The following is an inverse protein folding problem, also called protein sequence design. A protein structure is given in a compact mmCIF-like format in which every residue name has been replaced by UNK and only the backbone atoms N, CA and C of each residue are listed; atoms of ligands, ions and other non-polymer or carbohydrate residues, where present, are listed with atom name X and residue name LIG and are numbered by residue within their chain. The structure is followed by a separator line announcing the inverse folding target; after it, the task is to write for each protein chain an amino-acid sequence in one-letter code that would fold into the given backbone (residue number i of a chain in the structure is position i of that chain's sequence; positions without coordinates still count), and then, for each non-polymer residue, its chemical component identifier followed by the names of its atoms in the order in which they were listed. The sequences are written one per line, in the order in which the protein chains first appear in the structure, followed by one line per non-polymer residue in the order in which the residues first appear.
data_IF_118595949497
#
_entry.id   IF_118595949497
#
_cell.length_a   1.000
_cell.length_b   1.000
_cell.length_c   1.000
_cell.angle_alpha   90.00
_cell.angle_beta   90.00
_cell.angle_gamma   90.00
#
_symmetry.space_group_name_H-M   'P 1'
#
loop_
_entity.id
_entity.type
_entity.pdbx_description
1 polymer ?
#
# COMPACT_ATOMS: atom_id res chain seq x y z
N UNK A 1 -6.72 5.20 -20.33
CA UNK A 1 -6.05 6.08 -18.81
C UNK A 1 -7.25 6.96 -18.93
N UNK A 2 -7.46 7.47 -17.47
CA UNK A 2 -8.83 8.52 -17.23
C UNK A 2 -8.88 8.05 -15.61
N UNK A 3 -9.26 9.42 -15.35
CA UNK A 3 -9.20 9.76 -13.66
C UNK A 3 -10.34 10.05 -13.22
N UNK A 4 -10.88 9.13 -12.26
CA UNK A 4 -12.60 9.70 -11.60
C UNK A 4 -12.32 10.85 -11.27
N UNK A 5 -13.22 11.75 -11.28
CA UNK A 5 -13.28 13.04 -10.87
C UNK A 5 -14.35 13.80 -9.92
N UNK A 6 -15.63 12.81 -10.09
CA UNK A 6 -16.68 12.77 -9.16
C UNK A 6 -17.38 11.60 -9.17
N UNK A 7 -18.14 11.78 -8.21
CA UNK A 7 -19.08 10.38 -8.27
C UNK A 7 -20.25 10.90 -7.41
N UNK A 8 -21.57 10.36 -8.31
CA UNK A 8 -22.83 11.32 -8.73
C UNK A 8 -23.56 10.13 -7.27
N UNK A 9 -24.24 10.77 -6.42
CA UNK A 9 -25.80 9.88 -5.71
C UNK A 9 -27.07 10.27 -5.78
N UNK A 10 -27.89 9.98 -5.34
CA UNK A 10 -29.26 9.61 -5.06
C UNK A 10 -29.79 9.23 -3.60
N UNK A 11 -29.41 10.11 -2.86
CA UNK A 11 -29.73 9.85 -1.41
C UNK A 11 -29.02 8.75 -1.16
N UNK A 12 -28.95 7.57 -0.52
CA UNK A 12 -28.29 6.36 -0.27
C UNK A 12 -27.44 5.40 -1.21
N UNK A 13 -27.50 5.78 -2.64
CA UNK A 13 -26.65 4.94 -3.71
C UNK A 13 -26.08 6.02 -4.58
N UNK A 14 -24.71 5.42 -4.64
CA UNK A 14 -24.09 5.75 -5.55
C UNK A 14 -24.71 5.40 -7.26
N UNK A 15 -24.65 6.56 -8.20
CA UNK A 15 -25.60 6.19 -9.43
C UNK A 15 -24.40 6.27 -10.52
N UNK A 16 -23.48 7.13 -10.58
CA UNK A 16 -22.45 7.05 -11.79
C UNK A 16 -21.11 7.92 -11.09
N UNK A 17 -19.96 7.48 -12.43
CA UNK A 17 -18.50 8.03 -12.01
C UNK A 17 -18.61 9.14 -13.16
N UNK A 18 -17.94 10.57 -13.01
CA UNK A 18 -17.58 11.06 -13.80
C UNK A 18 -16.59 11.19 -13.91
N UNK A 19 -15.82 11.04 -15.45
CA UNK A 19 -13.82 10.94 -15.75
C UNK A 19 -13.37 12.32 -16.46
N UNK A 20 -12.10 12.50 -15.62
CA UNK A 20 -11.68 13.78 -16.67
C UNK A 20 -11.72 14.15 -18.23
N UNK A 21 -11.80 13.17 -18.55
CA UNK A 21 -12.45 13.31 -19.90
C UNK A 21 -13.69 13.70 -20.45
N UNK A 22 -14.10 14.19 -19.45
CA UNK A 22 -15.70 14.36 -19.17
C UNK A 22 -16.93 12.98 -19.22
N UNK A 23 -16.71 12.18 -19.97
CA UNK A 23 -17.42 10.73 -19.90
C UNK A 23 -17.96 10.55 -18.76
N UNK A 24 -19.02 10.18 -18.88
CA UNK A 24 -20.04 9.87 -17.25
C UNK A 24 -20.82 8.53 -17.50
N UNK A 25 -19.85 7.53 -16.70
CA UNK A 25 -20.28 6.34 -16.66
C UNK A 25 -21.48 5.48 -15.39
N UNK A 26 -22.15 4.97 -16.00
CA UNK A 26 -23.59 4.30 -15.12
C UNK A 26 -22.86 3.56 -14.05
N UNK A 27 -23.19 3.42 -12.97
CA UNK A 27 -23.03 2.28 -12.05
C UNK A 27 -23.58 1.68 -10.67
N UNK A 28 -23.97 0.43 -10.37
CA UNK A 28 -25.22 -0.08 -9.97
C UNK A 28 -24.26 -0.25 -8.82
N UNK A 29 -23.08 -0.36 -8.56
CA UNK A 29 -22.29 -0.67 -7.30
C UNK A 29 -20.70 -0.17 -7.53
N UNK A 30 -20.23 0.78 -6.77
CA UNK A 30 -18.94 1.06 -6.68
C UNK A 30 -18.15 0.65 -5.67
N UNK A 31 -16.25 0.32 -6.21
CA UNK A 31 -15.74 -0.56 -5.12
C UNK A 31 -14.53 0.39 -5.08
N UNK A 32 -14.47 1.13 -4.10
CA UNK A 32 -13.22 2.03 -3.54
C UNK A 32 -11.78 1.07 -3.19
N UNK A 33 -10.97 1.09 -4.43
CA UNK A 33 -9.80 0.20 -3.83
C UNK A 33 -8.75 1.15 -4.75
N UNK A 34 -8.85 2.51 -4.76
CA UNK A 34 -7.54 3.29 -4.80
C UNK A 34 -6.63 3.46 -4.17
N UNK A 35 -6.44 2.38 -2.94
CA UNK A 35 -5.22 2.78 -2.53
C UNK A 35 -5.00 3.62 -1.58
N UNK A 36 -3.60 4.29 -2.12
CA UNK A 36 -3.01 5.99 -1.00
C UNK A 36 -4.30 6.73 -0.93
N UNK A 37 -5.43 6.74 -2.06
CA UNK A 37 -6.32 8.06 -2.69
C UNK A 37 -7.55 7.61 -2.44
N UNK A 38 -7.90 6.59 -1.33
CA UNK A 38 -9.13 6.12 -1.06
C UNK A 38 -9.49 7.20 -0.46
N UNK A 39 -9.27 8.09 0.82
CA UNK A 39 -10.31 9.03 1.26
C UNK A 39 -10.60 9.86 0.26
N UNK A 40 -9.79 10.13 -0.78
CA UNK A 40 -10.17 11.49 -1.77
C UNK A 40 -11.09 10.79 -2.65
N UNK A 41 -11.11 9.45 -3.33
CA UNK A 41 -12.36 8.61 -3.98
C UNK A 41 -13.64 8.77 -3.22
N UNK A 42 -13.84 8.43 -1.79
CA UNK A 42 -14.42 8.28 -0.87
C UNK A 42 -15.21 10.07 -0.82
N UNK A 43 -14.43 10.75 -0.56
CA UNK A 43 -14.91 12.15 -0.54
C UNK A 43 -15.74 12.70 -1.71
N UNK A 44 -15.54 12.18 -3.20
CA UNK A 44 -16.34 12.32 -4.45
C UNK A 44 -17.88 12.04 -4.01
N UNK A 45 -17.66 10.69 -3.42
CA UNK A 45 -18.98 10.52 -3.35
C UNK A 45 -19.77 10.89 -1.46
N UNK A 46 -19.28 12.06 -0.84
CA UNK A 46 -19.56 12.61 0.22
C UNK A 46 -19.47 11.27 1.35
N UNK A 47 -18.61 10.66 1.44
CA UNK A 47 -18.06 9.54 2.51
C UNK A 47 -16.54 10.07 2.88
N UNK A 48 -16.67 9.19 4.15
CA UNK A 48 -15.29 9.39 4.61
C UNK A 48 -14.51 7.92 4.76
N UNK A 49 -13.31 7.49 5.00
CA UNK A 49 -12.29 6.50 5.07
C UNK A 49 -10.91 7.01 6.19
N UNK A 50 -10.63 6.29 6.83
CA UNK A 50 -9.67 6.49 8.02
C UNK A 50 -8.68 5.95 6.90
N UNK A 51 -8.28 6.73 5.67
CA UNK A 51 -6.69 5.87 4.64
C UNK A 51 -6.34 7.31 4.72
N UNK A 52 -4.58 7.23 5.25
CA UNK A 52 -3.78 8.23 4.41
C UNK A 52 -3.00 7.43 3.82
N UNK A 53 -2.09 8.35 2.72
CA UNK A 53 -1.13 8.16 1.97
C UNK A 53 0.63 8.42 3.28
N UNK A 54 1.21 7.11 3.30
CA UNK A 54 2.30 7.41 4.17
C UNK A 54 3.31 6.78 3.05
N UNK A 55 4.85 7.57 3.20
CA UNK A 55 5.34 7.31 1.95
C UNK A 55 6.43 6.61 2.28
N UNK A 56 7.02 5.09 1.77
CA UNK A 56 7.93 4.44 2.19
C UNK A 56 8.81 4.57 1.09
N UNK A 57 10.41 4.33 1.44
CA UNK A 57 11.28 4.99 0.34
C UNK A 57 12.20 3.42 0.52
N UNK A 58 12.44 2.95 -0.81
CA UNK A 58 12.84 1.75 -1.13
C UNK A 58 14.61 2.26 -2.07
N UNK A 59 15.52 1.49 -1.87
CA UNK A 59 17.04 1.67 -1.89
C UNK A 59 17.32 -0.07 -2.37
N UNK A 60 17.88 0.21 -3.67
CA UNK A 60 18.07 -1.11 -4.16
C UNK A 60 20.16 -0.64 -4.34
N UNK A 61 20.72 -1.31 -3.62
CA UNK A 61 21.95 -1.11 -3.22
C UNK A 61 22.62 -2.55 -3.87
N UNK A 62 23.95 -2.18 -4.37
CA UNK A 62 25.26 -3.47 -4.63
C UNK A 62 26.13 -3.77 -3.51
N UNK A 63 26.53 -4.80 -3.18
CA UNK A 63 27.28 -4.98 -2.38
C UNK A 63 28.60 -5.68 -2.59
N UNK A 64 30.01 -4.70 -2.19
CA UNK A 64 31.09 -5.07 -2.69
C UNK A 64 31.67 -6.64 -2.15
N UNK A 65 31.41 -7.14 -1.24
CA UNK A 65 31.44 -9.12 -0.91
C UNK A 65 29.85 -9.01 -0.28
N UNK A 66 29.20 -9.93 -1.02
CA UNK A 66 28.06 -10.51 -0.94
C UNK A 66 27.98 -11.38 1.07
N UNK A 67 27.16 -10.95 1.28
CA UNK A 67 27.10 -12.48 2.52
C UNK A 67 26.36 -13.27 2.09
N UNK A 68 27.42 -14.55 3.18
CA UNK A 68 27.51 -15.88 2.36
C UNK A 68 25.64 -16.86 2.26
N UNK A 69 25.26 -17.32 1.28
CA UNK A 69 23.72 -17.67 1.40
C UNK A 69 22.91 -16.64 0.15
N UNK A 70 23.53 -15.54 0.32
CA UNK A 70 22.93 -14.72 -0.48
C UNK A 70 22.96 -14.82 -2.14
N UNK A 71 23.59 -16.24 -2.82
CA UNK A 71 23.82 -16.49 -4.25
C UNK A 71 22.98 -15.59 -4.92
N UNK A 72 23.54 -15.02 -5.29
CA UNK A 72 22.94 -14.12 -6.22
C UNK A 72 22.83 -14.72 -8.00
N UNK A 73 24.38 -15.60 -7.71
CA UNK A 73 23.94 -16.48 -8.65
C UNK A 73 22.87 -17.93 -8.31
N UNK A 74 22.33 -18.09 -7.43
CA UNK A 74 21.06 -19.33 -7.54
C UNK A 74 20.02 -18.44 -7.16
N UNK A 75 19.84 -17.54 -8.11
CA UNK A 75 18.05 -16.39 -7.74
C UNK A 75 17.72 -16.16 -5.68
N UNK A 76 18.90 -16.01 -5.57
CA UNK A 76 18.58 -15.39 -4.18
C UNK A 76 17.97 -16.45 -3.29
N UNK A 77 18.52 -17.32 -2.24
CA UNK A 77 18.29 -18.48 -1.42
C UNK A 77 18.23 -17.51 -0.13
N UNK A 78 18.35 -16.37 0.17
CA UNK A 78 18.31 -15.69 1.17
C UNK A 78 16.68 -15.46 1.12
N UNK A 79 15.80 -15.66 2.35
CA UNK A 79 14.60 -15.37 2.22
C UNK A 79 14.58 -13.43 2.49
N UNK A 80 13.20 -13.02 2.39
CA UNK A 80 13.35 -11.52 3.43
C UNK A 80 13.53 -11.80 4.78
N UNK A 81 14.67 -10.99 5.18
CA UNK A 81 15.01 -10.68 6.35
C UNK A 81 14.33 -9.13 7.00
N UNK A 82 13.69 -9.50 8.04
CA UNK A 82 13.37 -8.14 8.76
C UNK A 82 13.77 -8.18 9.87
N UNK A 83 14.71 -6.96 9.99
CA UNK A 83 15.34 -6.70 11.46
C UNK A 83 14.64 -6.20 12.81
N UNK A 84 14.70 -6.69 14.10
CA UNK A 84 14.20 -5.70 15.32
C UNK A 84 14.10 -4.79 14.95
N UNK A 85 14.91 -3.73 14.31
CA UNK A 85 14.76 -2.42 14.19
C UNK A 85 13.19 -2.22 13.13
N UNK A 86 12.64 -3.02 12.40
CA UNK A 86 12.32 -2.97 11.52
C UNK A 86 12.76 -2.99 9.73
N UNK A 87 13.77 -2.86 9.59
CA UNK A 87 14.85 -2.59 8.48
C UNK A 87 14.34 -4.00 7.91
N UNK A 88 13.92 -4.28 6.16
CA UNK A 88 13.51 -5.26 5.83
C UNK A 88 14.68 -5.58 4.65
N UNK A 89 15.28 -6.26 4.20
CA UNK A 89 15.84 -6.78 3.44
C UNK A 89 15.91 -7.77 2.38
N UNK A 90 16.00 -7.75 1.44
CA UNK A 90 15.85 -9.15 -0.02
C UNK A 90 16.73 -9.25 -0.97
N UNK A 91 17.25 -10.15 -1.29
CA UNK A 91 17.98 -10.30 -3.04
C UNK A 91 17.16 -9.40 -3.73
N UNK A 92 17.40 -8.89 -5.14
CA UNK A 92 16.64 -8.15 -5.82
C UNK A 92 17.41 -8.25 -7.13
N UNK A 93 17.55 -9.54 -7.88
CA UNK A 93 18.83 -10.09 -8.95
C UNK A 93 20.18 -10.06 -8.54
N UNK A 94 20.90 -9.78 -8.69
CA UNK A 94 22.07 -9.58 -8.30
C UNK A 94 22.39 -8.44 -7.26
N UNK A 95 20.84 -7.29 -6.98
CA UNK A 95 21.60 -6.63 -6.39
C UNK A 95 21.29 -6.86 -4.52
N UNK A 96 20.39 -6.19 -3.72
CA UNK A 96 19.79 -5.99 -2.63
C UNK A 96 18.62 -4.89 -2.68
N UNK A 97 17.86 -5.48 -2.01
CA UNK A 97 16.34 -4.03 -1.87
C UNK A 97 16.23 -3.70 -0.69
N UNK A 98 16.32 -3.29 -0.03
CA UNK A 98 16.06 -2.65 1.24
C UNK A 98 14.61 -1.45 1.92
N UNK A 99 14.35 -1.50 2.86
CA UNK A 99 13.45 -0.18 3.41
C UNK A 99 13.28 -0.35 4.54
N UNK A 100 12.98 0.69 5.32
CA UNK A 100 12.48 0.62 6.78
C UNK A 100 10.97 1.57 6.97
N UNK A 101 9.99 1.67 7.71
CA UNK A 101 9.47 2.62 8.26
C UNK A 101 9.91 4.09 9.27
N UNK A 102 9.87 5.17 8.52
CA UNK A 102 10.43 6.02 8.72
C UNK A 102 10.14 6.02 10.50
N UNK A 103 10.99 6.78 11.20
CA UNK A 103 10.80 6.85 12.74
C UNK A 103 9.85 8.06 13.13
N UNK A 104 9.43 9.03 12.15
CA UNK A 104 8.13 9.90 11.86
C UNK A 104 7.64 9.54 11.27
N UNK A 105 6.35 9.13 10.56
CA UNK A 105 5.82 8.30 9.85
C UNK A 105 4.41 9.32 9.66
N UNK A 106 4.42 10.92 9.24
CA UNK A 106 3.45 11.47 8.97
C UNK A 106 2.51 11.39 7.73
N UNK A 107 1.38 11.48 7.34
CA UNK A 107 0.77 11.56 6.02
C UNK A 107 1.41 12.31 5.10
N UNK A 108 1.33 12.56 3.98
CA UNK A 108 1.98 12.86 2.67
C UNK A 108 0.91 13.07 1.91
N UNK A 109 1.07 14.55 0.76
CA UNK A 109 0.75 14.58 0.16
C UNK A 109 0.56 13.21 -1.03
N UNK A 110 -0.40 12.69 -1.89
CA UNK A 110 -0.70 11.39 -2.48
C UNK A 110 -0.18 11.52 -4.03
N UNK A 111 0.79 12.70 -3.89
CA UNK A 111 1.51 12.85 -5.13
C UNK A 111 3.44 13.05 -4.93
N UNK A 112 3.22 13.05 -3.25
CA UNK A 112 4.81 13.02 -3.10
C UNK A 112 5.58 11.99 -3.37
N UNK A 113 6.35 11.76 -4.52
CA UNK A 113 7.29 10.49 -4.41
C UNK A 113 8.51 10.85 -4.73
N UNK A 114 8.96 11.91 -3.63
CA UNK A 114 10.47 12.17 -3.73
C UNK A 114 11.20 11.30 -2.98
N UNK A 115 11.94 10.57 -2.95
CA UNK A 115 12.51 9.63 -2.21
C UNK A 115 13.20 10.11 -0.58
N UNK A 116 13.46 9.98 0.75
CA UNK A 116 13.39 10.24 1.75
C UNK A 116 15.28 9.65 1.58
N UNK A 117 16.36 10.00 1.07
CA UNK A 117 17.36 9.73 1.11
C UNK A 117 18.27 9.30 2.86
N UNK A 118 17.83 10.36 3.73
CA UNK A 118 18.50 10.11 5.25
C UNK A 118 17.95 9.20 5.79
N UNK A 119 16.95 8.46 5.25
CA UNK A 119 16.12 7.19 6.19
C UNK A 119 17.30 6.23 5.71
N UNK A 120 17.97 6.04 4.23
CA UNK A 120 18.85 5.23 4.29
C UNK A 120 20.10 5.13 4.94
N UNK A 121 20.71 6.44 5.20
CA UNK A 121 21.88 7.03 5.77
C UNK A 121 21.54 6.05 7.50
N UNK A 122 20.93 7.02 7.85
CA UNK A 122 20.47 6.79 9.51
C UNK A 122 19.85 6.00 9.85
N UNK A 123 19.28 4.86 9.16
CA UNK A 123 18.30 3.38 9.40
C UNK A 123 18.93 2.46 8.82
N UNK A 124 18.90 2.18 7.65
CA UNK A 124 19.18 1.43 6.92
C UNK A 124 20.68 0.46 6.66
N UNK A 125 21.15 1.62 6.55
CA UNK A 125 22.93 1.21 6.80
C UNK A 125 23.01 0.71 7.92
N UNK A 126 23.43 1.27 9.09
CA UNK A 126 23.56 1.17 9.85
C UNK A 126 22.93 0.09 10.68
N UNK A 127 21.64 -0.28 10.46
CA UNK A 127 20.84 -2.16 10.63
C UNK A 127 21.58 -2.99 9.91
N UNK A 128 21.62 -2.69 8.28
CA UNK A 128 22.15 -3.84 7.90
C UNK A 128 23.61 -4.01 8.28
N UNK A 129 24.61 -3.12 8.35
CA UNK A 129 25.93 -2.92 8.83
C UNK A 129 25.98 -3.73 10.24
N UNK A 130 25.38 -3.87 11.00
CA UNK A 130 25.19 -4.50 12.51
C UNK A 130 25.05 -5.61 11.80
N UNK A 131 24.04 -5.98 10.98
CA UNK A 131 23.46 -7.12 10.68
C UNK A 131 24.61 -8.16 10.39
N UNK A 132 25.15 -7.84 9.41
CA UNK A 132 26.41 -8.16 8.31
C UNK A 132 27.76 -7.30 8.20
N UNK A 133 28.50 -7.97 8.91
CA UNK A 133 29.96 -6.33 8.48
C UNK A 133 29.70 -6.62 6.75
N UNK A 134 29.81 -7.32 5.67
CA UNK A 134 29.71 -7.32 4.30
C UNK A 134 29.08 -6.58 3.70
N UNK A 135 28.00 -5.95 5.18
CA UNK A 135 26.70 -4.65 4.11
C UNK A 135 27.36 -3.50 4.64
N UNK A 136 28.76 -3.03 5.21
CA UNK A 136 29.33 -2.31 5.59
C UNK A 136 29.88 -1.67 4.14
N UNK A 137 29.91 -2.28 2.99
CA UNK A 137 30.47 -1.66 2.02
C UNK A 137 29.61 -2.05 0.67
N UNK A 138 28.42 -1.50 0.97
CA UNK A 138 27.28 -1.12 -0.07
C UNK A 138 27.52 0.30 -0.82
N UNK A 139 26.49 0.58 -1.73
CA UNK A 139 26.67 1.12 -3.11
C UNK A 139 25.49 1.44 -3.76
N UNK A 140 24.40 2.55 -2.87
CA UNK A 140 23.05 2.31 -3.61
C UNK A 140 23.35 2.57 -5.44
N UNK A 141 22.52 2.09 -6.01
CA UNK A 141 22.58 2.22 -7.29
C UNK A 141 20.58 2.31 -8.33
N UNK A 142 19.98 2.56 -7.00
CA UNK A 142 18.55 3.11 -7.34
C UNK A 142 17.67 3.41 -6.17
N UNK A 143 16.81 4.03 -6.39
CA UNK A 143 15.76 4.58 -5.01
C UNK A 143 14.48 4.96 -5.98
N UNK A 144 13.42 4.66 -5.34
CA UNK A 144 12.17 5.04 -5.46
C UNK A 144 11.25 5.54 -4.29
N UNK A 145 10.14 6.09 -4.48
CA UNK A 145 9.26 6.21 -3.18
C UNK A 145 7.93 5.79 -3.35
N UNK A 146 7.22 4.75 -2.96
CA UNK A 146 5.69 4.72 -3.00
C UNK A 146 5.18 4.94 -1.87
N UNK A 147 4.02 4.76 -1.66
CA UNK A 147 2.64 5.13 -0.70
C UNK A 147 2.05 3.76 -0.32
N UNK A 148 1.81 3.30 1.19
CA UNK A 148 1.11 2.93 1.86
C UNK A 148 -0.25 3.41 1.90
N UNK A 149 -1.52 2.84 1.78
CA UNK A 149 -2.63 3.10 1.81
C UNK A 149 -3.00 2.86 3.88
N UNK A 150 -2.55 3.72 4.38
CA UNK A 150 -2.55 3.26 5.92
C UNK A 150 -3.66 3.98 6.56
N UNK A 151 -4.24 2.61 7.26
CA UNK A 151 -5.93 2.57 8.26
C UNK A 151 -5.44 3.19 9.35
N UNK A 152 -6.02 4.71 9.63
CA UNK A 152 -5.11 5.52 11.03
C UNK A 152 -5.65 5.08 12.02
N UNK A 153 -6.81 3.78 12.08
CA UNK A 153 -7.75 2.96 13.42
C UNK A 153 -7.20 2.23 13.58
N UNK A 154 -6.53 1.45 12.63
CA UNK A 154 -5.87 -0.13 13.71
C UNK A 154 -4.55 -0.68 12.95
N UNK A 155 -4.23 -0.14 12.06
CA UNK A 155 -3.65 -0.89 10.86
C UNK A 155 -3.94 -1.68 9.82
N UNK A 156 -5.10 -1.94 9.94
CA UNK A 156 -5.88 -3.25 9.06
C UNK A 156 -6.46 -3.11 8.01
N UNK A 157 -6.85 -4.27 7.03
CA UNK A 157 -7.70 -3.80 5.91
C UNK A 157 -9.22 -3.35 6.38
N UNK A 158 -9.59 -2.32 5.42
CA UNK A 158 -11.05 -2.13 5.55
C UNK A 158 -11.67 -2.74 4.06
N UNK A 159 -12.75 -3.89 4.89
CA UNK A 159 -13.30 -4.36 3.34
C UNK A 159 -14.89 -4.56 3.61
N UNK A 160 -15.91 -3.88 2.89
CA UNK A 160 -17.04 -4.05 3.34
C UNK A 160 -17.91 -2.68 2.45
N UNK A 161 -19.37 -3.07 3.03
CA UNK A 161 -20.11 -1.83 1.94
C UNK A 161 -20.09 -0.86 3.21
N UNK A 162 -19.87 0.50 3.01
CA UNK A 162 -20.56 1.48 3.66
C UNK A 162 -21.75 1.31 4.39
N UNK A 163 -22.10 1.69 5.63
CA UNK A 163 -23.09 1.07 6.34
C UNK A 163 -24.21 2.35 5.88
N UNK A 164 -24.14 3.28 5.50
CA UNK A 164 -25.44 4.40 4.60
C UNK A 164 -25.39 4.09 3.23
N UNK A 165 -24.77 3.62 2.60
CA UNK A 165 -24.55 3.82 1.14
C UNK A 165 -24.21 2.19 0.85
N UNK A 166 -25.01 1.61 0.78
CA UNK A 166 -24.86 0.20 0.72
C UNK A 166 -24.26 -0.92 -0.74
N UNK A 167 -24.46 0.30 -1.89
CA UNK A 167 -23.63 0.33 -3.31
C UNK A 167 -22.33 0.95 -3.36
N UNK A 168 -21.46 1.48 -1.79
CA UNK A 168 -20.27 1.51 -1.93
C UNK A 168 -19.79 0.53 -1.33
N UNK A 169 -18.80 0.22 -1.83
CA UNK A 169 -17.80 -0.89 -1.21
C UNK A 169 -16.12 -0.40 -1.18
N UNK A 170 -15.87 -0.52 0.29
CA UNK A 170 -14.49 -0.21 0.31
C UNK A 170 -13.54 -1.96 0.40
N UNK A 171 -12.55 -1.15 -0.25
CA UNK A 171 -11.05 -2.54 -0.32
C UNK A 171 -10.25 -1.42 -0.06
N UNK A 172 -9.70 -0.69 0.75
CA UNK A 172 -8.79 0.21 1.24
C UNK A 172 -8.01 -0.06 2.58
N UNK A 173 -6.87 0.56 3.10
CA UNK A 173 -6.28 0.78 4.27
C UNK A 173 -5.19 -0.74 4.37
N UNK A 174 -4.83 -1.49 3.61
CA UNK A 174 -4.09 -2.83 4.02
C UNK A 174 -2.71 -2.19 4.60
N UNK A 175 -2.28 -0.79 4.41
CA UNK A 175 -1.18 -0.78 5.90
C UNK A 175 0.47 -1.68 5.60
N UNK A 176 0.35 -1.61 3.78
CA UNK A 176 1.84 -2.30 3.76
C UNK A 176 1.41 -3.86 3.89
N UNK A 177 0.36 -4.74 3.71
CA UNK A 177 0.21 -6.19 3.76
C UNK A 177 -0.92 -6.58 2.20
N UNK A 178 -0.98 -5.45 1.64
CA UNK A 178 -1.71 -5.33 0.61
C UNK A 178 -1.38 -6.86 -0.56
N UNK A 179 -0.43 -7.00 -0.43
CA UNK A 179 0.01 -8.07 -1.34
C UNK A 179 -0.06 -9.60 -0.90
N UNK A 180 -0.48 -10.11 0.55
CA UNK A 180 -0.72 -10.62 0.59
C UNK A 180 -2.00 -11.04 0.90
N UNK A 181 -3.02 -9.90 0.75
CA UNK A 181 -4.28 -9.76 1.39
C UNK A 181 -5.43 -9.45 0.23
N UNK A 182 -5.01 -8.99 -0.92
CA UNK A 182 -5.54 -8.57 -1.68
C UNK A 182 -5.83 -9.61 -2.69
N UNK A 183 -5.51 -10.78 -3.22
CA UNK A 183 -6.90 -11.76 -3.33
C UNK A 183 -8.05 -12.54 -2.90
N UNK A 184 -7.75 -12.25 -1.06
CA UNK A 184 -9.06 -12.23 -0.47
C UNK A 184 -9.97 -11.56 -0.25
N UNK A 185 -9.20 -9.82 -0.32
CA UNK A 185 -9.85 -8.79 -0.53
C UNK A 185 -11.01 -8.60 -1.48
N UNK A 186 -10.20 -9.12 -2.80
CA UNK A 186 -10.70 -9.03 -4.22
C UNK A 186 -11.92 -9.94 -4.21
N UNK A 187 -11.83 -11.15 -3.52
CA UNK A 187 -12.97 -12.54 -3.91
C UNK A 187 -14.19 -11.62 -2.58
N UNK A 188 -13.60 -11.53 -1.32
CA UNK A 188 -14.64 -10.86 -0.53
C UNK A 188 -15.58 -9.46 -1.14
N UNK A 189 -14.97 -8.80 -2.17
CA UNK A 189 -15.61 -7.31 -2.70
C UNK A 189 -16.95 -8.15 -3.62
N UNK A 190 -15.83 -8.83 -4.12
CA UNK A 190 -16.66 -9.41 -5.56
C UNK A 190 -17.90 -9.91 -4.93
N UNK A 191 -17.62 -10.83 -3.97
CA UNK A 191 -19.28 -11.97 -3.47
C UNK A 191 -19.93 -10.28 -2.93
N UNK A 192 -19.35 -9.39 -2.66
CA UNK A 192 -21.10 -7.95 -2.08
C UNK A 192 -21.31 -7.51 -3.27
N UNK A 193 -20.73 -7.24 -4.73
CA UNK A 193 -20.78 -6.96 -5.72
C UNK A 193 -22.18 -7.43 -6.51
N UNK A 194 -22.22 -9.15 -6.02
CA UNK A 194 -22.99 -9.83 -6.47
C UNK A 194 -24.27 -10.26 -5.47
N UNK A 195 -23.88 -10.53 -3.98
CA UNK A 195 -25.30 -10.02 -2.95
C UNK A 195 -26.12 -9.22 -3.16
N UNK A 196 -27.41 -9.55 -3.30
CA UNK A 196 -28.55 -8.53 -3.32
C UNK A 196 -28.94 -8.39 -1.36
N UNK A 197 -28.44 -9.47 -0.45
CA UNK A 197 -28.82 -9.84 0.72
C UNK A 197 -28.01 -8.59 1.75
N UNK A 198 -28.93 -7.67 2.59
CA UNK A 198 -28.61 -6.77 3.41
C UNK A 198 -27.34 -7.79 4.53
N UNK A 199 -26.43 -7.85 4.73
CA UNK A 199 -26.14 -8.22 5.85
C UNK A 199 -24.38 -7.22 6.38
N UNK A 200 -25.08 -6.30 7.38
CA UNK A 200 -24.20 -5.39 8.05
C UNK A 200 -23.24 -5.92 8.79
N UNK A 201 -22.32 -6.33 8.36
CA UNK A 201 -20.77 -6.80 8.70
C UNK A 201 -19.55 -6.45 8.76
N UNK A 202 -19.15 -5.02 9.32
CA UNK A 202 -18.10 -4.87 9.41
C UNK A 202 -17.23 -6.17 9.84
N UNK A 203 -16.34 -6.64 9.20
CA UNK A 203 -15.56 -7.77 9.17
C UNK A 203 -13.89 -7.21 9.63
N UNK A 204 -13.35 -7.11 10.70
CA UNK A 204 -11.81 -6.81 10.91
C UNK A 204 -11.30 -7.48 10.66
N UNK A 205 -10.48 -7.80 9.74
CA UNK A 205 -9.65 -9.16 9.34
C UNK A 205 -8.78 -9.04 10.04
N UNK A 206 -8.76 -9.64 11.45
CA UNK A 206 -7.54 -9.82 12.45
C UNK A 206 -6.30 -10.40 11.85
N UNK A 207 -5.77 -10.50 12.32
CA UNK A 207 -4.51 -11.34 11.70
C UNK A 207 -3.86 -11.24 12.53
#
# INVERSE_FOLDING_TARGET
HDEVVSIARDGAKVTSVTLKSGAVVQAGTIVNASGPRAALTARMAGLDVPVEPRKRTLFVFDCATTPEGSATVNHGRLPLMIDPTGVFCRPEGRFFLSGAAPVQDPAVDWDDFEPRWEEFEDIIWPALAHRSPKFEAIKVVNQWAGHYDFNTLDHNLIVGRHPEVQNFIYANGFSGHGLQQGPAAGQDAQSRTQSRTTQNSWHHALX
#
